data_IF_986228382344
#
_entry.id   IF_986228382344
#
_cell.length_a   1.000
_cell.length_b   1.000
_cell.length_c   1.000
_cell.angle_alpha   90.00
_cell.angle_beta   90.00
_cell.angle_gamma   90.00
#
_symmetry.space_group_name_H-M   'P 1'
#
loop_
_entity.id
_entity.type
_entity.pdbx_description
1 polymer ?
#
# COMPACT_ATOMS: atom_id res chain seq x y z
N UNK A 1 -19.82 73.37 21.71
CA UNK A 1 -18.73 72.79 22.00
C UNK A 1 -18.28 72.79 23.32
N UNK A 2 -17.56 71.08 23.59
CA UNK A 2 -16.81 70.79 24.70
C UNK A 2 -17.62 70.86 25.81
N UNK A 3 -17.76 69.44 26.68
CA UNK A 3 -17.45 69.06 27.78
C UNK A 3 -17.11 67.88 27.80
N UNK A 4 -15.89 67.20 28.33
CA UNK A 4 -15.47 65.70 28.50
C UNK A 4 -15.79 65.41 30.15
N UNK A 5 -16.10 63.99 30.70
CA UNK A 5 -15.88 63.32 31.33
C UNK A 5 -16.13 61.62 30.98
N UNK A 6 -14.74 61.22 31.04
CA UNK A 6 -13.89 60.58 32.21
C UNK A 6 -14.43 58.70 32.18
N UNK A 7 -13.68 57.78 32.10
CA UNK A 7 -13.17 56.62 32.15
C UNK A 7 -13.74 56.38 33.90
N UNK A 8 -13.90 55.24 34.51
CA UNK A 8 -13.28 53.64 34.02
C UNK A 8 -14.39 53.01 34.89
N UNK A 9 -13.93 51.36 35.34
CA UNK A 9 -13.93 50.34 34.28
C UNK A 9 -15.07 48.76 35.28
N UNK A 10 -14.76 47.97 34.33
CA UNK A 10 -14.91 46.67 34.79
C UNK A 10 -16.48 46.11 33.64
N UNK A 11 -16.13 44.61 32.95
CA UNK A 11 -15.71 43.59 33.08
C UNK A 11 -15.99 42.47 32.09
N UNK A 12 -14.72 42.09 31.48
CA UNK A 12 -14.69 41.06 30.88
C UNK A 12 -15.82 40.09 30.79
N UNK A 13 -16.50 39.87 29.62
CA UNK A 13 -16.66 38.42 29.08
C UNK A 13 -15.69 38.03 27.74
N UNK A 14 -14.80 36.95 27.48
CA UNK A 14 -14.13 36.33 26.28
C UNK A 14 -15.06 35.43 25.58
N UNK A 15 -15.61 35.34 24.98
CA UNK A 15 -16.81 34.50 23.93
C UNK A 15 -15.74 33.36 23.82
N UNK A 16 -15.09 32.26 24.79
CA UNK A 16 -14.80 31.13 24.43
C UNK A 16 -15.80 30.45 23.82
N UNK A 17 -15.18 29.87 22.56
CA UNK A 17 -15.36 28.70 21.70
C UNK A 17 -15.18 27.11 22.97
N UNK A 18 -16.30 26.35 22.77
CA UNK A 18 -16.31 25.04 24.09
C UNK A 18 -14.75 24.46 23.56
N UNK A 19 -13.95 24.46 24.18
CA UNK A 19 -13.13 23.23 23.90
C UNK A 19 -13.84 22.47 24.55
N UNK A 20 -13.74 20.98 23.41
CA UNK A 20 -13.68 20.11 23.62
C UNK A 20 -13.08 19.21 24.64
N UNK A 21 -13.54 19.55 25.69
CA UNK A 21 -12.94 17.97 26.61
C UNK A 21 -12.69 16.64 26.10
N UNK A 22 -11.41 16.90 25.67
CA UNK A 22 -11.45 15.00 25.21
C UNK A 22 -11.02 14.46 26.33
N UNK A 23 -11.85 13.96 26.61
CA UNK A 23 -12.34 13.03 27.84
C UNK A 23 -10.85 11.66 27.44
N UNK A 24 -9.80 11.81 28.58
CA UNK A 24 -8.98 11.24 28.97
C UNK A 24 -9.31 9.99 29.47
N UNK A 25 -10.24 9.28 28.92
CA UNK A 25 -10.27 7.81 28.69
C UNK A 25 -9.46 7.09 29.39
N UNK A 26 -8.78 6.68 30.63
CA UNK A 26 -8.08 5.46 30.90
C UNK A 26 -7.22 4.62 29.90
N UNK A 27 -5.89 5.18 29.11
CA UNK A 27 -4.95 4.16 30.18
C UNK A 27 -4.61 3.11 30.04
N UNK A 28 -5.12 2.38 28.62
CA UNK A 28 -4.59 1.23 27.42
C UNK A 28 -4.63 1.23 26.79
N UNK A 29 -4.17 0.59 25.84
CA UNK A 29 -3.56 0.04 24.49
C UNK A 29 -5.21 -0.66 24.03
N UNK A 30 -5.70 -0.07 23.47
CA UNK A 30 -6.88 -0.63 23.13
C UNK A 30 -6.66 -1.89 22.40
N UNK A 31 -7.62 -3.37 22.48
CA UNK A 31 -7.41 -4.44 22.18
C UNK A 31 -7.30 -4.76 20.64
N UNK A 32 -7.73 -3.31 19.75
CA UNK A 32 -7.87 -3.69 18.88
C UNK A 32 -6.69 -2.88 18.16
N UNK A 33 -6.35 -1.72 18.58
CA UNK A 33 -5.07 -1.06 18.07
C UNK A 33 -3.83 -1.85 18.25
N UNK A 34 -3.95 -2.67 19.72
CA UNK A 34 -2.56 -3.61 19.77
C UNK A 34 -2.61 -5.23 18.77
N UNK A 35 -3.52 -5.55 18.77
CA UNK A 35 -4.10 -6.36 17.44
C UNK A 35 -3.62 -5.78 15.56
N UNK A 36 -4.02 -4.70 15.79
CA UNK A 36 -3.67 -3.95 14.79
C UNK A 36 -1.84 -4.07 14.46
N UNK A 37 -1.33 -3.64 15.69
CA UNK A 37 0.00 -3.24 15.70
C UNK A 37 0.94 -4.45 15.79
N UNK A 38 0.26 -5.38 16.41
CA UNK A 38 0.98 -6.58 16.41
C UNK A 38 0.62 -7.25 15.20
N UNK A 39 -0.32 -7.29 13.99
CA UNK A 39 -0.26 -7.34 12.98
C UNK A 39 0.58 -7.02 12.15
N UNK A 40 0.57 -5.18 11.79
CA UNK A 40 1.63 -4.69 11.42
C UNK A 40 2.98 -4.93 11.51
N UNK A 41 3.58 -4.80 12.66
CA UNK A 41 4.64 -5.19 13.10
C UNK A 41 4.84 -6.80 12.49
N UNK A 42 4.64 -7.76 12.64
CA UNK A 42 4.87 -9.48 12.74
C UNK A 42 4.83 -9.63 10.67
N UNK A 43 4.16 -9.07 10.34
CA UNK A 43 4.06 -8.74 8.80
C UNK A 43 4.52 -7.60 7.98
N UNK A 44 5.05 -6.71 8.45
CA UNK A 44 5.53 -5.69 8.14
C UNK A 44 6.74 -6.05 7.18
N UNK A 45 7.39 -5.08 6.01
CA UNK A 45 8.99 -4.96 5.86
C UNK A 45 10.48 -4.78 6.80
N UNK A 46 10.26 -4.69 7.89
CA UNK A 46 10.77 -4.85 8.82
C UNK A 46 10.41 -5.75 10.26
N UNK A 47 9.94 -6.54 10.12
CA UNK A 47 9.28 -8.06 10.76
C UNK A 47 10.61 -8.34 11.59
N UNK A 48 10.96 -7.95 12.83
CA UNK A 48 11.79 -8.67 13.92
C UNK A 48 11.03 -9.23 14.97
N UNK A 49 11.53 -10.84 15.41
CA UNK A 49 10.97 -11.77 16.44
C UNK A 49 10.93 -10.47 17.39
N UNK A 50 9.77 -9.87 17.45
CA UNK A 50 9.51 -8.87 18.36
C UNK A 50 8.19 -9.27 19.44
N UNK A 51 8.04 -9.74 20.88
CA UNK A 51 7.20 -10.70 21.49
C UNK A 51 6.28 -9.40 21.85
N UNK A 52 4.77 -10.04 22.14
CA UNK A 52 3.78 -9.05 22.36
C UNK A 52 4.05 -8.39 23.02
N UNK A 53 4.75 -8.70 24.52
CA UNK A 53 4.91 -7.51 25.32
C UNK A 53 5.67 -6.29 25.07
N UNK A 54 7.12 -6.75 24.40
CA UNK A 54 7.66 -4.99 23.56
C UNK A 54 6.96 -4.59 22.82
N UNK A 55 5.67 -5.32 21.79
CA UNK A 55 5.14 -4.50 21.12
C UNK A 55 4.49 -3.65 22.15
N UNK A 56 3.56 -4.11 23.17
CA UNK A 56 2.75 -3.61 24.21
C UNK A 56 3.69 -2.43 24.88
N UNK A 57 4.72 -2.27 25.08
CA UNK A 57 5.98 -1.52 25.91
C UNK A 57 6.04 -0.14 24.57
N UNK A 58 6.55 -0.62 23.58
CA UNK A 58 6.56 0.24 22.51
C UNK A 58 5.40 1.23 22.41
N UNK A 59 4.32 0.44 22.12
CA UNK A 59 2.89 0.76 21.94
C UNK A 59 2.35 2.14 22.67
N UNK A 60 2.93 1.45 24.13
CA UNK A 60 2.62 2.49 25.42
C UNK A 60 3.66 3.35 25.67
N UNK A 61 4.66 3.87 24.95
CA UNK A 61 6.00 4.81 25.01
C UNK A 61 5.62 5.36 24.10
N UNK A 62 4.92 5.23 22.95
CA UNK A 62 4.54 5.73 21.20
C UNK A 62 3.17 6.83 22.03
N UNK A 63 2.14 5.66 22.88
CA UNK A 63 1.13 6.67 23.21
C UNK A 63 1.47 8.12 24.67
N UNK A 64 2.00 7.57 25.19
CA UNK A 64 2.77 8.45 26.52
C UNK A 64 3.25 9.68 25.31
N UNK A 65 3.71 9.80 24.36
CA UNK A 65 4.22 11.16 23.41
C UNK A 65 2.95 11.86 23.14
N UNK A 66 2.91 13.26 23.09
CA UNK A 66 1.73 13.92 22.70
C UNK A 66 1.46 13.90 21.29
N UNK A 67 0.38 12.97 20.81
CA UNK A 67 0.18 13.12 18.84
C UNK A 67 0.05 11.66 18.55
N UNK A 68 0.98 10.73 19.75
CA UNK A 68 1.18 9.32 19.69
C UNK A 68 0.57 7.92 19.38
N UNK A 69 -0.95 8.76 19.37
CA UNK A 69 -2.23 7.87 19.34
C UNK A 69 -2.72 8.16 17.68
N UNK A 70 -2.47 9.76 17.02
CA UNK A 70 -2.61 10.20 15.82
C UNK A 70 -1.61 9.47 15.05
N UNK A 71 -0.28 9.23 15.37
CA UNK A 71 1.17 8.50 14.81
C UNK A 71 0.31 6.88 14.44
N UNK A 72 0.13 6.43 15.41
CA UNK A 72 -0.17 5.00 15.17
C UNK A 72 -1.40 4.63 14.44
N UNK A 73 -2.73 5.71 14.82
CA UNK A 73 -3.95 5.53 13.64
C UNK A 73 -3.43 5.96 12.53
N UNK A 74 -2.10 6.86 12.28
CA UNK A 74 -1.85 7.16 10.92
C UNK A 74 -0.93 6.29 10.05
N UNK A 75 0.11 5.76 11.06
CA UNK A 75 0.40 3.95 10.25
C UNK A 75 -0.64 2.72 9.95
N UNK A 76 -1.41 2.88 10.97
CA UNK A 76 -2.44 1.62 10.32
C UNK A 76 -3.28 2.49 9.24
N UNK A 77 -3.97 3.91 9.43
CA UNK A 77 -4.84 4.62 8.15
C UNK A 77 -4.22 4.66 6.82
N UNK A 78 -3.02 4.85 6.68
CA UNK A 78 -1.97 4.80 5.50
C UNK A 78 -2.09 3.42 4.97
N UNK A 79 -3.40 3.21 3.90
CA UNK A 79 -3.75 2.21 3.42
C UNK A 79 -3.19 2.49 2.27
N UNK A 80 -1.30 1.90 2.50
CA UNK A 80 -0.86 0.93 1.49
C UNK A 80 -1.45 -0.12 1.54
N UNK A 81 -1.93 -1.10 0.75
CA UNK A 81 -2.27 -2.72 0.28
C UNK A 81 -1.32 -3.14 1.31
N UNK A 82 -1.26 -3.98 2.19
CA UNK A 82 -0.39 -4.84 3.13
C UNK A 82 0.50 -5.41 2.23
N UNK A 83 1.91 -4.85 1.46
CA UNK A 83 2.96 -5.38 1.00
C UNK A 83 3.19 -6.40 1.07
N UNK A 84 2.37 -7.74 0.89
CA UNK A 84 2.23 -9.33 1.21
C UNK A 84 3.72 -9.29 1.09
N UNK A 85 4.17 -10.26 2.45
CA UNK A 85 5.76 -10.51 2.53
C UNK A 85 5.98 -11.57 1.67
N UNK A 86 6.62 -11.45 0.65
CA UNK A 86 7.26 -12.17 -0.23
C UNK A 86 8.08 -13.06 0.22
N UNK A 87 7.71 -14.56 0.39
CA UNK A 87 9.25 -15.21 0.72
C UNK A 87 10.61 -15.08 -0.05
N UNK A 88 9.81 -15.04 -1.39
CA UNK A 88 11.19 -15.50 -2.28
C UNK A 88 11.15 -13.68 -3.27
N UNK A 89 12.50 -13.67 -3.60
CA UNK A 89 11.84 -12.87 -5.03
C UNK A 89 13.52 -13.39 -5.66
N UNK A 90 12.58 -12.55 -7.27
CA UNK A 90 13.78 -13.12 -8.59
C UNK A 90 13.85 -11.73 -9.73
N UNK A 91 15.28 -11.92 -9.99
CA UNK A 91 14.49 -10.69 -11.39
C UNK A 91 13.88 -10.72 -12.40
N UNK A 92 12.84 -10.02 -12.63
CA UNK A 92 12.47 -10.41 -13.95
C UNK A 92 12.94 -8.94 -15.29
N UNK A 93 12.08 -9.37 -15.92
CA UNK A 93 12.00 -8.35 -17.55
C UNK A 93 10.65 -8.73 -18.11
N UNK A 94 10.29 -7.48 -18.98
CA UNK A 94 9.29 -7.96 -20.21
C UNK A 94 9.24 -6.93 -21.44
N UNK A 95 7.82 -7.45 -21.86
CA UNK A 95 7.45 -6.11 -22.68
C UNK A 95 5.99 -5.66 -22.54
N UNK A 96 5.76 -4.82 -23.22
CA UNK A 96 4.42 -4.35 -22.87
C UNK A 96 3.80 -3.53 -24.60
N UNK A 97 2.90 -4.08 -24.66
CA UNK A 97 1.88 -4.13 -25.98
C UNK A 97 0.87 -2.90 -25.82
N UNK A 98 0.42 -1.70 -26.06
CA UNK A 98 -1.17 -1.29 -25.51
C UNK A 98 -1.02 -0.80 -27.43
N UNK A 99 -2.30 -1.49 -27.47
CA UNK A 99 -3.04 -0.47 -29.06
C UNK A 99 -4.17 -0.08 -28.09
N UNK A 100 -4.76 0.97 -28.98
CA UNK A 100 -6.09 1.45 -28.50
C UNK A 100 -7.12 0.93 -28.20
N UNK A 101 -7.09 -0.60 -28.40
CA UNK A 101 -8.33 -1.34 -27.88
C UNK A 101 -7.66 -2.65 -27.50
N UNK A 102 -6.45 -2.55 -26.50
CA UNK A 102 -6.33 -4.20 -26.31
C UNK A 102 -4.88 -3.89 -25.60
N UNK A 103 -4.40 -4.61 -24.76
CA UNK A 103 -3.14 -4.85 -24.03
C UNK A 103 -2.98 -5.96 -23.82
N UNK A 104 -1.40 -5.93 -24.04
CA UNK A 104 -0.32 -7.29 -24.57
C UNK A 104 0.84 -7.49 -23.45
N UNK A 105 0.96 -8.20 -22.49
CA UNK A 105 2.07 -8.28 -21.70
C UNK A 105 2.95 -9.62 -21.71
N UNK A 106 4.46 -9.69 -21.95
CA UNK A 106 4.94 -10.65 -22.19
C UNK A 106 6.32 -10.45 -20.44
N UNK A 107 6.14 -11.48 -19.63
CA UNK A 107 6.87 -11.45 -18.64
C UNK A 107 7.93 -12.56 -18.62
N UNK A 108 9.20 -12.32 -18.08
CA UNK A 108 10.01 -13.15 -18.22
C UNK A 108 10.74 -13.38 -17.04
N UNK A 109 10.73 -14.48 -16.51
CA UNK A 109 11.74 -14.80 -14.80
C UNK A 109 12.86 -15.48 -15.25
N UNK A 110 13.78 -14.77 -16.28
CA UNK A 110 14.83 -16.32 -16.47
C UNK A 110 15.90 -17.15 -15.14
N UNK A 111 15.93 -16.51 -14.09
CA UNK A 111 16.47 -17.34 -13.32
C UNK A 111 15.62 -18.17 -12.72
N UNK A 112 14.50 -18.58 -13.64
CA UNK A 112 13.88 -19.41 -12.68
C UNK A 112 13.33 -20.62 -14.14
N UNK A 113 13.15 -20.25 -15.25
CA UNK A 113 12.90 -20.20 -16.89
C UNK A 113 11.13 -20.50 -16.83
N UNK A 114 11.11 -18.79 -16.39
CA UNK A 114 9.68 -18.98 -16.16
C UNK A 114 8.65 -18.04 -17.20
N UNK A 115 7.77 -17.84 -18.22
CA UNK A 115 7.60 -17.14 -18.87
C UNK A 115 5.68 -16.90 -18.71
N UNK A 116 5.48 -15.60 -18.50
CA UNK A 116 4.00 -15.32 -18.26
C UNK A 116 3.36 -14.29 -19.27
N UNK A 117 2.62 -14.65 -20.24
CA UNK A 117 1.93 -13.99 -21.43
C UNK A 117 0.25 -13.61 -20.37
N UNK A 118 0.14 -12.39 -20.85
CA UNK A 118 -1.69 -11.82 -20.41
C UNK A 118 -2.04 -11.20 -21.81
N UNK A 119 -2.95 -10.97 -21.95
CA UNK A 119 -3.96 -9.67 -23.13
C UNK A 119 -5.42 -9.38 -21.97
N UNK A 120 -5.77 -8.62 -22.53
CA UNK A 120 -7.03 -7.96 -22.06
C UNK A 120 -7.68 -7.00 -23.45
N UNK A 121 -9.08 -6.49 -23.96
CA UNK A 121 -9.48 -5.95 -24.50
C UNK A 121 -10.04 -4.36 -23.55
N UNK A 122 -9.10 -3.64 -23.84
CA UNK A 122 -9.78 -2.27 -23.21
C UNK A 122 -9.23 -1.02 -23.96
N UNK A 123 -9.75 -0.08 -23.54
CA UNK A 123 -9.22 1.12 -23.97
C UNK A 123 -7.68 1.99 -23.10
N UNK A 124 -6.42 1.57 -24.20
CA UNK A 124 -5.30 2.60 -24.00
C UNK A 124 -4.90 3.41 -24.46
N UNK A 125 -3.74 4.06 -24.00
CA UNK A 125 -3.16 5.01 -25.13
C UNK A 125 -1.86 4.35 -25.49
N UNK A 126 -1.87 4.12 -27.19
CA UNK A 126 -1.18 3.22 -27.60
C UNK A 126 0.15 3.29 -27.14
N UNK A 127 0.94 1.90 -26.89
CA UNK A 127 2.80 2.40 -26.51
C UNK A 127 3.14 0.93 -26.71
N UNK A 128 4.50 0.80 -27.05
CA UNK A 128 4.83 -0.61 -27.34
C UNK A 128 6.68 -0.21 -26.81
N UNK A 129 6.87 -1.38 -26.17
CA UNK A 129 8.22 -1.25 -25.82
C UNK A 129 8.59 -2.64 -24.39
N UNK A 130 10.08 -2.85 -24.10
CA UNK A 130 10.59 -3.22 -22.81
C UNK A 130 10.30 -2.59 -21.64
N UNK A 131 9.79 -3.47 -20.52
CA UNK A 131 10.35 -3.02 -19.10
C UNK A 131 11.14 -3.85 -18.50
N UNK A 132 12.15 -3.07 -18.42
CA UNK A 132 13.03 -4.03 -17.91
C UNK A 132 13.71 -3.65 -16.47
N UNK A 133 14.29 -4.60 -15.90
CA UNK A 133 14.81 -4.57 -14.41
C UNK A 133 13.59 -4.03 -12.89
N UNK A 134 12.40 -5.23 -13.44
CA UNK A 134 11.33 -5.65 -12.64
C UNK A 134 12.42 -6.72 -11.36
N UNK A 135 10.69 -6.58 -10.69
CA UNK A 135 11.23 -7.81 -9.07
C UNK A 135 10.27 -8.85 -9.53
N UNK A 136 10.88 -10.17 -9.17
CA UNK A 136 9.31 -10.96 -8.94
C UNK A 136 9.37 -11.40 -7.48
N UNK A 137 8.20 -11.16 -7.32
CA UNK A 137 8.19 -11.95 -6.02
C UNK A 137 6.79 -13.31 -6.33
N UNK A 138 7.57 -14.02 -5.13
CA UNK A 138 6.61 -15.73 -5.06
C UNK A 138 7.01 -16.19 -3.69
N UNK A 139 5.68 -16.94 -3.42
CA UNK A 139 5.92 -17.83 -1.88
C UNK A 139 6.48 -19.06 -2.20
N UNK A 140 5.89 -19.80 -3.00
CA UNK A 140 6.21 -21.39 -3.52
C UNK A 140 5.95 -21.48 -5.17
N UNK A 141 7.30 -22.29 -4.90
CA UNK A 141 7.65 -22.57 -6.65
C UNK A 141 6.18 -23.38 -7.41
N UNK A 142 5.90 -24.64 -6.16
CA UNK A 142 5.11 -25.72 -6.96
C UNK A 142 3.51 -24.70 -7.21
N UNK A 143 2.83 -23.88 -6.98
CA UNK A 143 2.40 -22.84 -7.33
C UNK A 143 2.17 -21.86 -8.75
N UNK A 144 3.85 -21.91 -9.25
CA UNK A 144 4.23 -21.51 -10.52
C UNK A 144 3.80 -22.70 -11.28
N UNK A 145 3.49 -23.32 -11.50
CA UNK A 145 3.19 -24.87 -12.36
C UNK A 145 2.57 -24.03 -13.83
N UNK A 146 3.36 -24.39 -14.94
CA UNK A 146 1.98 -24.08 -16.24
C UNK A 146 0.57 -24.48 -16.11
N UNK A 147 0.15 -23.17 -16.52
CA UNK A 147 -1.15 -23.19 -17.03
C UNK A 147 -2.02 -21.72 -16.59
N UNK A 148 -2.85 -21.79 -16.75
CA UNK A 148 -3.60 -20.52 -16.86
C UNK A 148 -4.27 -19.50 -15.47
N UNK A 149 -3.77 -18.32 -15.72
CA UNK A 149 -4.13 -17.17 -14.67
C UNK A 149 -4.63 -16.17 -15.36
N UNK A 150 -4.97 -15.38 -14.17
CA UNK A 150 -5.53 -13.86 -14.24
C UNK A 150 -3.88 -12.86 -13.97
N UNK A 151 -4.20 -11.96 -14.30
CA UNK A 151 -3.01 -10.62 -14.10
C UNK A 151 -4.15 -9.64 -13.52
N UNK A 152 -3.65 -8.86 -12.49
CA UNK A 152 -4.39 -7.72 -12.55
C UNK A 152 -3.10 -7.02 -12.42
N UNK A 153 -2.99 -5.90 -13.26
CA UNK A 153 -2.36 -4.82 -13.76
C UNK A 153 -2.86 -3.65 -13.54
N UNK A 154 -1.89 -2.86 -12.69
CA UNK A 154 -2.08 -1.71 -11.90
C UNK A 154 -0.65 -0.63 -11.72
N UNK A 155 -1.08 0.75 -12.01
CA UNK A 155 -0.31 1.12 -12.53
C UNK A 155 -0.14 2.74 -11.39
N UNK A 156 0.76 2.89 -10.10
CA UNK A 156 0.94 3.68 -9.44
C UNK A 156 1.92 4.73 -9.46
N UNK A 157 1.24 5.90 -10.13
CA UNK A 157 2.71 6.93 -10.74
C UNK A 157 3.51 6.57 -11.35
N UNK A 158 4.48 6.33 -11.30
CA UNK A 158 5.64 5.53 -11.70
C UNK A 158 5.86 4.00 -11.88
N UNK A 159 5.29 3.42 -10.77
CA UNK A 159 5.69 1.94 -10.52
C UNK A 159 4.39 1.54 -11.09
N UNK A 160 4.64 0.17 -11.85
CA UNK A 160 3.61 -0.37 -12.24
C UNK A 160 4.01 -1.94 -11.23
N UNK A 161 2.61 -2.59 -10.65
CA UNK A 161 2.84 -3.38 -9.92
C UNK A 161 1.08 -4.71 -10.77
N UNK A 162 1.96 -5.81 -10.88
CA UNK A 162 1.22 -6.95 -11.52
C UNK A 162 1.17 -8.01 -10.72
N UNK A 163 0.07 -8.12 -9.91
CA UNK A 163 -0.70 -9.33 -9.31
C UNK A 163 -1.05 -10.16 -10.13
N UNK A 164 -0.30 -11.98 -9.78
CA UNK A 164 -0.80 -12.83 -10.54
C UNK A 164 -1.58 -13.86 -9.53
N UNK A 165 -3.01 -14.10 -9.91
CA UNK A 165 -3.23 -15.07 -9.45
C UNK A 165 -4.07 -16.05 -10.23
N UNK A 166 -4.32 -17.20 -9.48
CA UNK A 166 -4.90 -18.25 -10.00
C UNK A 166 -5.99 -18.95 -8.89
N UNK A 167 -7.03 -19.46 -9.24
CA UNK A 167 -8.17 -19.78 -8.47
C UNK A 167 -8.69 -18.42 -7.33
N UNK A 168 -8.39 -17.54 -8.05
CA UNK A 168 -8.91 -16.82 -7.09
C UNK A 168 -8.05 -16.02 -5.74
N UNK A 169 -6.60 -17.02 -5.98
CA UNK A 169 -5.31 -16.88 -5.06
C UNK A 169 -4.54 -16.18 -5.67
N UNK A 170 -4.21 -14.81 -5.38
CA UNK A 170 -2.40 -14.66 -5.51
C UNK A 170 -1.28 -14.97 -5.12
N UNK A 171 -0.76 -15.99 -6.45
CA UNK A 171 0.08 -16.54 -6.00
C UNK A 171 1.87 -15.69 -6.60
N UNK A 172 1.76 -14.76 -7.32
CA UNK A 172 2.81 -13.95 -7.74
C UNK A 172 2.56 -12.67 -7.94
N UNK A 173 3.79 -11.67 -7.42
CA UNK A 173 3.96 -10.42 -7.39
C UNK A 173 4.76 -9.94 -8.72
N UNK A 174 4.66 -9.32 -9.86
CA UNK A 174 5.68 -8.03 -10.14
C UNK A 174 5.78 -6.72 -10.36
N UNK A 175 6.90 -6.45 -9.79
CA UNK A 175 6.64 -5.09 -9.38
C UNK A 175 7.84 -4.29 -10.63
N UNK A 176 7.79 -3.19 -11.43
CA UNK A 176 8.74 -2.65 -12.31
C UNK A 176 8.60 -1.27 -12.22
N UNK A 177 9.84 -0.21 -11.56
CA UNK A 177 10.15 0.57 -11.72
C UNK A 177 9.90 1.57 -13.08
N UNK A 178 9.58 2.79 -12.42
CA UNK A 178 9.93 3.92 -13.67
C UNK A 178 9.45 3.47 -15.18
N UNK A 179 7.98 3.30 -14.72
CA UNK A 179 7.02 3.03 -15.94
C UNK A 179 7.23 4.05 -17.07
N UNK A 180 7.39 3.80 -18.28
CA UNK A 180 7.45 4.55 -19.59
C UNK A 180 6.05 5.10 -20.13
N UNK A 181 5.17 4.75 -19.60
CA UNK A 181 3.37 4.75 -20.16
C UNK A 181 2.77 5.02 -18.60
N UNK A 182 1.88 5.50 -19.48
CA UNK A 182 0.13 5.87 -18.17
C UNK A 182 -0.99 4.46 -18.60
N UNK A 183 -1.79 4.17 -17.72
CA UNK A 183 -2.50 3.55 -17.44
C UNK A 183 -3.78 4.00 -16.91
N UNK A 184 -4.82 3.68 -17.16
CA UNK A 184 -6.09 4.63 -16.78
C UNK A 184 -6.13 4.06 -15.19
N UNK A 185 -6.46 4.90 -14.32
CA UNK A 185 -6.94 4.79 -13.43
C UNK A 185 -7.99 3.25 -12.86
N UNK A 186 -7.15 2.93 -12.02
CA UNK A 186 -8.30 1.28 -11.79
C UNK A 186 -7.24 0.15 -12.38
N UNK A 187 -6.52 0.29 -13.15
CA UNK A 187 -5.86 -1.17 -14.18
C UNK A 187 -6.49 -1.29 -15.04
N UNK A 188 -6.24 -2.72 -15.35
CA UNK A 188 -6.49 -3.31 -16.31
C UNK A 188 -6.25 -5.36 -15.81
N UNK A 189 -7.43 -5.85 -16.31
CA UNK A 189 -7.25 -7.22 -15.72
C UNK A 189 -7.03 -8.32 -17.11
N UNK A 190 -6.11 -8.89 -17.27
CA UNK A 190 -5.73 -9.42 -18.49
C UNK A 190 -5.65 -11.25 -17.88
N UNK A 191 -6.06 -12.04 -18.78
CA UNK A 191 -6.61 -13.41 -18.90
C UNK A 191 -4.52 -13.79 -19.65
N UNK A 192 -4.32 -14.96 -18.78
CA UNK A 192 -3.40 -15.38 -19.63
C UNK A 192 -2.66 -16.98 -19.35
N UNK A 193 -1.45 -17.09 -19.27
CA UNK A 193 -0.79 -18.32 -19.04
C UNK A 193 0.69 -18.06 -18.03
N UNK A 194 0.68 -19.24 -17.36
CA UNK A 194 2.28 -19.68 -17.25
C UNK A 194 2.91 -20.46 -18.07
N UNK A 195 3.72 -20.25 -18.85
CA UNK A 195 4.75 -21.10 -19.92
C UNK A 195 5.85 -21.29 -19.33
#
# INVERSE_FOLDING_TARGET
MASVVAFNPQQQQQQSLPIQTVNSGSGGVDANLLTALTTYVTTGANARSTTEQEIQDLASDALSKPGGRAHLEALIACDCPPKRCWKKQAVCNGSVKLTKTSMKILLGVPTLDLTFEGSTKAFFTPWEGSINKGTFYYDDFDQLAPGPVLFQVRADGSELSIDVSRNSVTIAHFQFPNLPFTLTAGGADLNGTIA
#
